data_IF_984453775121
#
_entry.id   IF_984453775121
#
_cell.length_a   1.000
_cell.length_b   1.000
_cell.length_c   1.000
_cell.angle_alpha   90.00
_cell.angle_beta   90.00
_cell.angle_gamma   90.00
#
_symmetry.space_group_name_H-M   'P 1'
#
loop_
_entity.id
_entity.type
_entity.pdbx_description
1 polymer ?
#
# COMPACT_ATOMS: atom_id res chain seq x y z
N UNK A 1 10.89 3.53 18.37
CA UNK A 1 11.79 3.96 17.27
C UNK A 1 11.24 4.23 16.21
N UNK A 2 11.37 4.80 15.65
CA UNK A 2 11.22 5.37 13.61
C UNK A 2 10.84 4.07 12.91
N UNK A 3 11.65 2.83 13.42
CA UNK A 3 10.99 1.36 12.93
C UNK A 3 9.98 0.80 13.28
N UNK A 4 9.64 0.78 14.62
CA UNK A 4 8.68 0.25 14.95
C UNK A 4 7.41 1.45 14.33
N UNK A 5 7.38 2.53 14.66
CA UNK A 5 5.84 3.38 14.18
C UNK A 5 5.94 2.78 12.48
N UNK A 6 6.76 2.48 11.57
CA UNK A 6 7.12 2.19 10.25
C UNK A 6 6.36 0.60 10.20
N UNK A 7 6.52 0.32 11.23
CA UNK A 7 6.04 -1.72 11.32
C UNK A 7 4.30 -1.62 11.80
N UNK A 8 3.87 -0.99 12.90
CA UNK A 8 2.99 -0.39 13.07
C UNK A 8 1.88 -0.31 12.08
N UNK A 9 2.12 0.85 10.99
CA UNK A 9 1.31 1.41 10.09
C UNK A 9 0.59 0.41 9.19
N UNK A 10 1.30 -1.09 9.37
CA UNK A 10 1.08 -2.18 8.07
C UNK A 10 -0.52 -2.61 8.78
N UNK A 11 -0.80 -2.27 10.09
CA UNK A 11 -1.53 -2.92 10.68
C UNK A 11 -2.70 -1.71 11.38
N UNK A 12 -2.29 -0.91 11.19
CA UNK A 12 -3.15 0.09 11.66
C UNK A 12 -3.95 0.76 10.40
N UNK A 13 -3.23 1.00 9.29
CA UNK A 13 -4.21 1.35 7.94
C UNK A 13 -5.87 1.22 7.69
N UNK A 14 -6.77 1.61 7.69
CA UNK A 14 -8.03 1.10 7.06
C UNK A 14 -8.13 0.38 6.21
N UNK A 15 -9.41 -0.36 6.18
CA UNK A 15 -9.48 -2.14 5.35
C UNK A 15 -9.74 -1.75 3.99
N UNK A 16 -10.31 -0.34 3.74
CA UNK A 16 -10.87 0.16 2.37
C UNK A 16 -9.17 0.42 1.35
N UNK A 17 -8.18 1.08 2.37
CA UNK A 17 -7.23 0.82 1.63
C UNK A 17 -5.83 -0.16 1.86
N UNK A 18 -6.58 -1.12 2.59
CA UNK A 18 -5.51 -1.79 3.01
C UNK A 18 -5.30 -3.32 1.50
N UNK A 19 -5.31 -2.37 0.58
CA UNK A 19 -5.09 -3.89 -0.59
C UNK A 19 -3.33 -4.31 -0.47
N UNK A 20 -3.19 -5.40 -0.99
CA UNK A 20 -2.01 -5.92 -1.58
C UNK A 20 -1.05 -5.00 -1.52
N UNK A 21 -0.78 -4.05 -2.79
CA UNK A 21 -0.56 -3.41 -3.40
C UNK A 21 0.03 -2.20 -2.29
N UNK A 22 -0.51 -1.66 -1.63
CA UNK A 22 -0.59 -0.84 -0.71
C UNK A 22 0.46 -1.20 0.97
N UNK A 23 0.06 -2.36 1.46
CA UNK A 23 1.48 -3.15 2.01
C UNK A 23 2.46 -3.30 1.55
N UNK A 24 2.31 -4.09 0.33
CA UNK A 24 3.81 -3.88 -0.04
C UNK A 24 4.75 -2.76 0.00
N UNK A 25 4.06 -1.53 -0.44
CA UNK A 25 4.88 -0.24 -0.69
C UNK A 25 5.12 0.00 0.94
N UNK A 26 4.25 -0.01 1.69
CA UNK A 26 4.43 0.61 3.19
C UNK A 26 5.93 -0.92 4.06
N UNK A 27 5.61 -1.89 3.23
CA UNK A 27 7.01 -3.22 3.72
C UNK A 27 8.55 -2.09 3.34
N UNK A 28 8.32 -2.09 1.68
CA UNK A 28 9.53 -1.71 1.39
C UNK A 28 9.88 -0.10 1.88
N UNK A 29 9.07 0.60 2.15
CA UNK A 29 9.10 1.91 2.68
C UNK A 29 9.89 1.68 4.66
N UNK A 30 9.37 0.50 4.88
CA UNK A 30 10.01 -0.05 6.39
C UNK A 30 10.98 -0.37 6.46
N UNK A 31 11.38 -1.55 5.31
CA UNK A 31 12.81 -1.86 5.23
C UNK A 31 13.80 -0.10 4.93
N UNK A 32 12.91 0.51 4.59
CA UNK A 32 14.37 1.48 4.21
C UNK A 32 14.23 2.77 5.31
N UNK A 33 13.19 2.78 5.94
CA UNK A 33 13.41 3.16 7.78
C UNK A 33 14.48 2.38 8.23
N UNK A 34 14.08 1.09 8.32
CA UNK A 34 15.31 0.58 9.53
C UNK A 34 16.72 0.31 8.89
N UNK A 35 16.71 0.60 7.48
CA UNK A 35 17.98 0.57 6.99
C UNK A 35 18.48 1.83 7.49
N UNK A 36 18.01 2.92 7.27
CA UNK A 36 18.45 4.42 7.64
C UNK A 36 18.30 4.48 9.56
N UNK A 37 17.96 3.69 10.08
CA UNK A 37 17.70 3.52 11.65
C UNK A 37 19.09 2.81 12.03
N UNK A 38 19.69 1.80 11.38
CA UNK A 38 20.62 1.20 11.48
C UNK A 38 21.82 1.87 11.13
N UNK A 39 22.08 2.79 10.21
CA UNK A 39 23.04 3.81 9.70
C UNK A 39 22.80 4.75 10.62
N UNK A 40 22.13 5.51 11.30
CA UNK A 40 22.36 6.29 11.98
C UNK A 40 22.66 6.04 12.99
N UNK A 41 22.71 4.76 13.85
CA UNK A 41 23.01 3.58 14.93
C UNK A 41 24.36 3.44 14.76
N UNK A 42 24.97 3.49 13.86
CA UNK A 42 26.64 3.19 13.63
C UNK A 42 27.40 4.45 14.43
N UNK A 43 28.70 4.31 15.01
CA UNK A 43 29.54 5.11 15.42
C UNK A 43 30.07 6.06 14.13
N UNK A 44 30.26 5.22 13.26
CA UNK A 44 30.66 5.88 12.43
C UNK A 44 29.29 5.64 11.23
N UNK A 45 28.92 6.96 10.93
CA UNK A 45 27.80 7.17 10.33
C UNK A 45 28.13 6.99 8.21
N UNK A 46 27.15 6.20 7.62
CA UNK A 46 27.81 5.88 6.22
C UNK A 46 27.28 7.12 5.70
N UNK A 47 27.82 8.22 5.48
CA UNK A 47 26.99 9.27 4.92
C UNK A 47 26.41 9.42 3.18
N UNK A 48 27.41 8.83 2.20
CA UNK A 48 26.65 8.54 1.01
C UNK A 48 25.68 7.22 0.72
N UNK A 49 25.50 6.34 1.92
CA UNK A 49 23.94 5.84 1.92
C UNK A 49 23.51 6.17 2.34
N UNK A 50 23.58 7.00 3.70
CA UNK A 50 21.98 8.00 3.65
C UNK A 50 21.77 9.15 2.83
N UNK A 51 22.74 9.74 2.90
CA UNK A 51 22.15 10.56 1.06
C UNK A 51 21.40 10.16 0.00
N UNK A 52 21.69 8.91 -0.14
CA UNK A 52 20.65 8.26 -1.39
C UNK A 52 19.69 7.48 -0.75
N UNK A 53 19.51 7.14 0.66
CA UNK A 53 18.52 6.41 1.23
C UNK A 53 17.03 7.33 1.67
N UNK A 54 17.55 8.83 1.69
CA UNK A 54 16.69 9.78 2.50
C UNK A 54 15.59 9.93 0.79
N UNK A 55 16.41 10.37 -0.39
CA UNK A 55 15.34 10.52 -1.80
C UNK A 55 14.39 9.67 -1.97
N UNK A 56 14.83 8.28 -1.91
CA UNK A 56 13.90 6.98 -1.73
C UNK A 56 12.89 7.00 -0.86
N UNK A 57 13.03 7.05 0.18
CA UNK A 57 12.06 7.26 1.44
C UNK A 57 11.19 7.98 0.83
N UNK A 58 11.64 9.56 0.49
CA UNK A 58 10.70 10.12 0.21
C UNK A 58 9.86 10.00 -1.08
N UNK A 59 10.26 9.34 -1.89
CA UNK A 59 9.84 9.06 -3.14
C UNK A 59 8.58 7.94 -2.58
N UNK A 60 8.96 7.09 -2.17
CA UNK A 60 8.40 5.73 -1.52
C UNK A 60 7.08 6.42 -0.88
N UNK A 61 7.04 7.40 0.02
CA UNK A 61 5.97 8.07 0.49
C UNK A 61 4.94 9.01 0.14
N UNK A 62 5.71 10.04 -1.25
CA UNK A 62 4.96 10.27 -2.04
C UNK A 62 3.85 9.46 -2.84
N UNK A 63 4.85 8.33 -3.40
CA UNK A 63 4.33 7.49 -4.04
C UNK A 63 2.97 6.79 -3.23
N UNK A 64 3.39 6.10 -2.09
CA UNK A 64 1.85 5.99 -0.93
C UNK A 64 0.99 6.86 -0.99
N UNK A 65 0.99 8.04 -0.66
CA UNK A 65 0.23 9.11 -0.71
C UNK A 65 -1.07 9.14 -1.79
N UNK A 66 -0.46 9.25 -3.17
CA UNK A 66 -0.90 8.85 -4.05
C UNK A 66 -1.44 7.79 -4.37
N UNK A 67 -0.95 6.73 -4.18
CA UNK A 67 -2.16 5.57 -3.98
C UNK A 67 -3.02 5.45 -3.38
N UNK A 68 -3.01 5.74 -2.27
CA UNK A 68 -4.05 6.31 -1.44
C UNK A 68 -5.24 7.36 -1.80
N UNK A 69 -4.64 8.71 -2.57
CA UNK A 69 -5.86 8.89 -2.81
C UNK A 69 -6.58 9.04 -4.53
N UNK A 70 -5.94 7.62 -5.00
CA UNK A 70 -6.29 7.12 -5.79
C UNK A 70 -7.38 6.18 -5.55
N UNK A 71 -7.18 5.32 -4.44
CA UNK A 71 -8.33 4.60 -4.30
C UNK A 71 -9.30 5.12 -3.17
N UNK A 72 -9.33 6.77 -2.28
CA UNK A 72 -10.32 7.05 -1.95
C UNK A 72 -10.76 7.77 -3.11
N UNK A 73 -10.10 8.49 -4.13
CA UNK A 73 -11.41 9.09 -5.23
C UNK A 73 -12.14 8.02 -6.31
N UNK A 74 -11.20 6.73 -6.00
CA UNK A 74 -12.35 6.18 -6.87
C UNK A 74 -13.59 5.41 -6.09
N UNK A 75 -13.62 5.14 -4.94
CA UNK A 75 -14.18 4.43 -3.57
C UNK A 75 -15.39 5.83 -3.67
N UNK A 76 -15.08 7.06 -3.73
CA UNK A 76 -15.83 8.61 -3.93
C UNK A 76 -17.06 8.48 -4.86
N UNK A 77 -16.47 7.64 -6.22
CA UNK A 77 -17.46 7.58 -7.31
C UNK A 77 -18.67 6.71 -7.29
N UNK A 78 -19.62 7.28 -7.48
CA UNK A 78 -21.18 6.71 -7.09
C UNK A 78 -21.53 6.24 -8.23
N UNK A 79 -22.32 4.77 -8.09
CA UNK A 79 -22.80 3.84 -8.96
C UNK A 79 -23.97 4.40 -9.61
N UNK A 80 -23.96 3.96 -10.99
CA UNK A 80 -25.44 4.61 -11.64
C UNK A 80 -25.94 3.38 -11.40
N UNK A 81 -27.66 3.88 -11.65
CA UNK A 81 -28.46 2.97 -11.87
C UNK A 81 -28.51 2.11 -12.89
N UNK A 82 -28.57 0.96 -12.77
CA UNK A 82 -28.26 -0.17 -13.54
C UNK A 82 -26.49 -0.58 -13.78
N UNK A 83 -25.44 -0.08 -12.97
CA UNK A 83 -24.24 -0.55 -13.15
C UNK A 83 -24.25 -1.30 -12.38
N UNK A 84 -25.01 -2.09 -11.20
CA UNK A 84 -24.47 -2.80 -10.43
C UNK A 84 -24.78 -3.99 -10.98
N UNK A 85 -26.23 -4.16 -11.77
CA UNK A 85 -27.02 -5.25 -12.63
C UNK A 85 -25.82 -5.92 -13.66
N UNK A 86 -25.47 -4.57 -14.22
CA UNK A 86 -24.48 -4.53 -15.52
C UNK A 86 -23.01 -5.85 -14.94
N UNK A 87 -22.25 -5.01 -13.79
CA UNK A 87 -21.37 -6.00 -12.98
C UNK A 87 -21.64 -7.66 -12.87
N UNK A 88 -23.14 -7.53 -12.50
CA UNK A 88 -23.31 -8.62 -11.77
C UNK A 88 -23.68 -9.81 -13.18
N UNK A 89 -23.65 -9.27 -13.87
CA UNK A 89 -24.07 -9.99 -15.41
C UNK A 89 -22.71 -9.65 -16.18
N UNK A 90 -21.84 -9.49 -15.62
CA UNK A 90 -20.33 -9.40 -16.22
C UNK A 90 -19.46 -10.71 -15.63
N UNK A 91 -20.25 -10.91 -14.91
CA UNK A 91 -19.86 -11.87 -13.87
C UNK A 91 -19.92 -13.48 -14.60
N UNK A 92 -19.48 -13.57 -15.51
CA UNK A 92 -19.91 -15.08 -15.96
C UNK A 92 -19.48 -16.51 -15.27
N UNK A 93 -18.42 -16.46 -14.02
CA UNK A 93 -18.00 -17.15 -13.15
C UNK A 93 -19.14 -18.02 -12.20
N UNK A 94 -20.23 -17.16 -12.30
CA UNK A 94 -21.56 -17.52 -11.21
C UNK A 94 -22.08 -17.99 -12.09
N UNK A 95 -22.27 -18.70 -13.52
CA UNK A 95 -23.09 -19.23 -14.59
C UNK A 95 -23.16 -20.63 -14.66
N UNK A 96 -21.81 -21.52 -13.80
CA UNK A 96 -21.54 -22.78 -13.38
C UNK A 96 -22.48 -23.53 -12.99
N UNK A 97 -23.34 -24.28 -13.36
CA UNK A 97 -23.96 -24.88 -12.48
C UNK A 97 -23.10 -26.16 -11.83
N UNK A 98 -23.18 -25.72 -10.76
CA UNK A 98 -22.78 -27.34 -10.00
C UNK A 98 -23.69 -28.28 -9.64
N UNK A 99 -23.74 -28.40 -11.01
CA UNK A 99 -24.64 -30.67 -10.88
C UNK A 99 -23.98 -31.18 -10.44
N UNK A 100 -24.14 -31.75 -9.00
CA UNK A 100 -23.94 -33.18 -8.91
C UNK A 100 -24.44 -33.95 -9.54
N UNK A 101 -23.54 -35.34 -10.31
CA UNK A 101 -24.23 -36.18 -10.25
C UNK A 101 -23.25 -37.53 -9.74
#
# INVERSE_FOLDING_TARGET
SLSKKASDLNLTIPSLIATTAVKSRISVLTTQIKMLELYMNLQQIPYEKVKLLVPEINLGIASLNAQFEEIIRKEQIPLEKGESDMIRMLDTTRAIPSGRK
#
